data_IF_433798204867
#
_entry.id   IF_433798204867
#
_cell.length_a   1.000
_cell.length_b   1.000
_cell.length_c   1.000
_cell.angle_alpha   90.00
_cell.angle_beta   90.00
_cell.angle_gamma   90.00
#
_symmetry.space_group_name_H-M   'P 1'
#
loop_
_entity.id
_entity.type
_entity.pdbx_description
1 polymer ?
#
# COMPACT_ATOMS: atom_id res chain seq x y z
N UNK A 1 24.69 0.86 2.50
CA UNK A 1 24.54 1.71 3.84
C UNK A 1 23.39 2.66 3.20
N UNK A 2 23.62 3.58 2.27
CA UNK A 2 22.72 4.51 1.65
C UNK A 2 21.73 3.52 1.10
N UNK A 3 21.96 2.55 0.18
CA UNK A 3 20.40 2.13 -0.55
C UNK A 3 19.69 1.44 0.55
N UNK A 4 20.30 1.13 1.46
CA UNK A 4 19.06 0.50 2.53
C UNK A 4 18.30 1.32 3.51
N UNK A 5 18.67 3.14 3.18
CA UNK A 5 18.32 3.67 3.60
C UNK A 5 16.93 4.08 2.86
N UNK A 6 17.74 4.35 1.69
CA UNK A 6 16.71 4.66 0.20
C UNK A 6 15.50 3.69 -0.12
N UNK A 7 16.11 2.64 0.03
CA UNK A 7 14.99 1.61 -0.62
C UNK A 7 13.78 1.81 0.34
N UNK A 8 14.15 1.37 1.43
CA UNK A 8 13.57 1.12 2.80
C UNK A 8 12.37 2.67 2.94
N UNK A 9 13.30 4.19 2.94
CA UNK A 9 11.98 5.37 2.67
C UNK A 9 11.60 5.21 1.21
N UNK A 10 11.03 4.49 0.70
CA UNK A 10 10.60 4.54 -0.66
C UNK A 10 9.67 3.66 -0.60
N UNK A 11 10.01 2.22 0.17
CA UNK A 11 8.63 1.26 0.48
C UNK A 11 7.84 1.91 1.62
N UNK A 12 8.53 2.75 2.79
CA UNK A 12 7.40 3.33 3.68
C UNK A 12 6.92 4.65 3.03
N UNK A 13 7.25 5.32 1.88
CA UNK A 13 6.15 6.27 1.03
C UNK A 13 4.80 5.15 0.66
N UNK A 14 5.39 4.30 0.02
CA UNK A 14 4.31 3.70 -0.75
C UNK A 14 3.25 2.71 -0.24
N UNK A 15 3.66 2.37 1.66
CA UNK A 15 2.83 1.71 2.55
C UNK A 15 2.22 3.34 2.51
N UNK A 16 2.54 4.02 3.65
CA UNK A 16 1.94 5.48 3.80
C UNK A 16 1.01 5.81 2.35
N UNK A 17 0.83 5.97 1.75
CA UNK A 17 0.47 6.31 0.23
C UNK A 17 -0.41 5.74 0.11
N UNK A 18 -0.15 4.15 0.01
CA UNK A 18 -1.57 3.13 -0.11
C UNK A 18 -2.52 2.75 1.04
N UNK A 19 -1.81 2.92 2.34
CA UNK A 19 -2.80 2.32 3.21
C UNK A 19 -3.04 3.47 4.46
N UNK A 20 -2.86 4.44 4.47
CA UNK A 20 -3.01 5.65 5.37
C UNK A 20 -3.79 6.88 4.31
N UNK A 21 -4.12 6.59 3.35
CA UNK A 21 -4.47 7.79 2.44
C UNK A 21 -4.94 7.28 1.08
N UNK A 22 -6.04 8.04 0.86
CA UNK A 22 -7.15 8.34 -0.25
C UNK A 22 -6.48 8.63 -1.64
N UNK A 23 -4.92 8.90 -1.38
CA UNK A 23 -4.36 9.57 -2.60
C UNK A 23 -4.41 8.53 -4.15
N UNK A 24 -4.47 7.21 -3.91
CA UNK A 24 -5.00 6.13 -5.25
C UNK A 24 -6.37 6.59 -5.38
N UNK A 25 -7.12 6.66 -4.69
CA UNK A 25 -8.78 6.81 -5.04
C UNK A 25 -8.59 8.25 -5.84
N UNK A 26 -8.50 9.06 -5.02
CA UNK A 26 -8.19 10.84 -5.94
C UNK A 26 -7.49 10.78 -7.27
N UNK A 27 -6.41 9.97 -7.11
CA UNK A 27 -5.69 9.92 -8.45
C UNK A 27 -6.23 9.26 -9.66
N UNK A 28 -6.81 8.26 -9.16
CA UNK A 28 -7.98 7.10 -10.06
C UNK A 28 -8.67 7.85 -10.77
N UNK A 29 -9.79 8.69 -9.72
CA UNK A 29 -10.54 9.39 -10.27
C UNK A 29 -10.20 10.64 -11.47
N UNK A 30 -8.97 11.27 -10.60
CA UNK A 30 -8.54 12.69 -11.77
C UNK A 30 -8.18 11.63 -13.17
N UNK A 31 -7.53 10.55 -13.37
CA UNK A 31 -7.11 9.84 -14.59
C UNK A 31 -8.62 9.32 -15.21
N UNK A 32 -9.72 9.08 -15.06
CA UNK A 32 -10.73 8.89 -15.46
C UNK A 32 -10.96 7.44 -14.88
N UNK A 33 -10.00 6.34 -14.34
CA UNK A 33 -9.90 5.37 -13.72
C UNK A 33 -10.85 4.67 -12.80
N UNK A 34 -11.83 5.67 -12.34
CA UNK A 34 -12.59 5.65 -11.45
C UNK A 34 -13.71 4.19 -11.50
N UNK A 35 -14.65 4.21 -12.93
CA UNK A 35 -15.22 2.72 -13.06
C UNK A 35 -14.12 1.42 -13.21
N UNK A 36 -13.06 1.39 -13.97
CA UNK A 36 -12.06 0.07 -13.79
C UNK A 36 -11.67 -0.35 -12.47
N UNK A 37 -11.37 1.04 -11.70
CA UNK A 37 -11.13 0.47 -9.96
C UNK A 37 -12.06 0.31 -9.14
N UNK A 38 -13.77 0.25 -9.85
CA UNK A 38 -14.44 0.04 -8.56
C UNK A 38 -14.93 1.19 -7.83
N UNK A 39 -14.24 2.31 -7.59
CA UNK A 39 -14.22 3.99 -6.76
C UNK A 39 -15.53 4.36 -7.06
N UNK A 40 -16.58 4.28 -7.83
CA UNK A 40 -17.66 4.72 -8.10
C UNK A 40 -18.56 3.64 -7.47
N UNK A 41 -18.46 2.12 -7.39
CA UNK A 41 -19.16 1.93 -6.76
C UNK A 41 -19.09 1.27 -4.84
N UNK A 42 -17.52 1.80 -4.54
CA UNK A 42 -16.96 1.97 -3.07
C UNK A 42 -17.42 3.38 -2.80
N UNK A 43 -17.47 4.71 -3.65
CA UNK A 43 -18.33 5.79 -3.19
C UNK A 43 -20.12 5.52 -2.79
N UNK A 44 -20.68 4.83 -3.67
CA UNK A 44 -22.10 4.73 -3.40
C UNK A 44 -21.88 3.47 -1.57
N UNK A 45 -21.26 2.84 -1.84
CA UNK A 45 -21.47 1.67 -0.65
C UNK A 45 -20.73 2.18 0.74
N UNK A 46 -20.08 3.57 0.67
CA UNK A 46 -19.29 4.10 1.41
C UNK A 46 -20.48 5.01 1.80
N UNK A 47 -21.72 5.70 1.16
CA UNK A 47 -22.64 6.35 1.37
C UNK A 47 -23.94 6.03 2.85
N UNK A 48 -23.40 4.16 2.31
CA UNK A 48 -24.55 3.94 3.21
C UNK A 48 -23.55 3.20 4.44
N UNK A 49 -22.57 3.28 4.16
CA UNK A 49 -21.07 2.61 5.55
C UNK A 49 -20.29 3.38 5.71
N UNK A 50 -20.57 4.02 6.27
CA UNK A 50 -19.70 5.50 6.75
C UNK A 50 -18.05 4.69 7.29
N UNK A 51 -18.12 3.75 7.98
CA UNK A 51 -16.73 3.20 8.07
C UNK A 51 -15.69 2.17 7.17
N UNK A 52 -16.61 1.97 6.08
CA UNK A 52 -15.94 1.29 4.67
C UNK A 52 -14.87 2.02 4.03
N UNK A 53 -13.68 1.61 4.65
CA UNK A 53 -12.24 1.87 3.69
C UNK A 53 -12.17 1.21 1.80
N UNK A 54 -11.44 1.81 1.42
CA UNK A 54 -11.36 0.99 0.06
C UNK A 54 -10.54 -0.36 0.16
N UNK A 55 -9.74 -0.89 0.90
CA UNK A 55 -9.26 -1.97 1.01
C UNK A 55 -10.57 -3.11 1.68
N UNK A 56 -11.38 -2.29 2.53
CA UNK A 56 -12.32 -3.40 3.15
C UNK A 56 -13.47 -3.71 2.03
N UNK A 57 -13.63 -2.71 0.92
CA UNK A 57 -14.75 -2.68 0.02
C UNK A 57 -13.70 -3.65 -1.25
N UNK A 58 -12.49 -3.70 -1.61
CA UNK A 58 -12.00 -4.67 -2.34
C UNK A 58 -12.25 -5.78 -1.81
N UNK A 59 -12.08 -6.10 -0.14
CA UNK A 59 -11.99 -7.32 -0.02
C UNK A 59 -13.70 -7.94 0.52
N UNK A 60 -14.49 -6.74 0.10
CA UNK A 60 -16.23 -7.13 0.30
C UNK A 60 -16.45 -8.02 -1.08
N UNK A 61 -16.14 -7.19 -1.60
CA UNK A 61 -15.92 -7.47 -3.30
C UNK A 61 -15.67 -8.44 -4.21
N UNK A 62 -14.09 -8.69 -3.89
CA UNK A 62 -13.21 -10.02 -4.35
C UNK A 62 -12.18 -10.03 -3.80
N UNK A 63 -12.80 -11.00 -2.84
CA UNK A 63 -11.31 -11.74 -1.59
C UNK A 63 -10.49 -12.64 -2.67
N UNK A 64 -9.79 -12.18 -3.93
CA UNK A 64 -8.92 -12.69 -3.94
C UNK A 64 -7.22 -12.81 -3.67
N UNK A 65 -5.99 -13.77 -3.60
CA UNK A 65 -5.00 -13.71 -3.50
C UNK A 65 -4.31 -12.34 -3.72
N UNK A 66 -4.73 -11.84 -5.04
CA UNK A 66 -3.95 -10.47 -5.51
C UNK A 66 -4.76 -9.50 -4.68
N UNK A 67 -5.94 -9.43 -4.07
CA UNK A 67 -6.67 -8.30 -3.34
C UNK A 67 -5.92 -8.53 -2.15
N UNK A 68 -5.74 -9.49 -1.50
CA UNK A 68 -5.17 -9.80 -0.05
C UNK A 68 -3.74 -9.08 -0.13
N UNK A 69 -2.94 -9.65 -0.85
CA UNK A 69 -1.31 -9.17 -1.62
C UNK A 69 -1.64 -7.66 -1.13
N UNK A 70 -2.79 -6.92 -1.66
CA UNK A 70 -2.51 -4.62 -1.99
C UNK A 70 -3.19 -4.84 -0.96
N UNK A 71 -4.04 -5.32 0.16
CA UNK A 71 -5.01 -5.12 0.87
C UNK A 71 -4.10 -5.60 2.10
N UNK A 72 -2.92 -6.58 2.34
CA UNK A 72 -2.36 -7.14 3.65
C UNK A 72 -0.67 -5.45 3.35
N UNK A 73 -0.53 -5.26 4.89
CA UNK A 73 0.26 -4.24 4.38
C UNK A 73 1.66 -5.20 4.83
N UNK A 74 1.87 -6.36 5.55
CA UNK A 74 2.86 -7.21 5.45
C UNK A 74 3.20 -7.89 3.99
N UNK A 75 2.20 -7.90 3.26
CA UNK A 75 2.29 -8.59 1.90
C UNK A 75 2.77 -7.74 0.96
N UNK A 76 2.02 -6.97 0.75
CA UNK A 76 2.60 -5.72 -0.17
C UNK A 76 4.11 -5.10 0.07
N UNK A 77 4.36 -4.39 1.74
CA UNK A 77 5.89 -4.49 1.78
C UNK A 77 6.59 -5.70 1.87
N UNK A 78 6.09 -6.74 1.61
CA UNK A 78 7.08 -7.94 1.31
C UNK A 78 7.43 -7.84 0.10
N UNK A 79 6.23 -7.79 -1.20
CA UNK A 79 6.58 -7.57 -2.53
C UNK A 79 6.95 -6.61 -3.12
N UNK A 80 7.07 -5.48 -2.19
CA UNK A 80 7.38 -3.91 -3.28
C UNK A 80 8.95 -4.06 -2.21
N UNK A 81 9.23 -4.55 -1.36
CA UNK A 81 10.72 -4.43 -0.91
C UNK A 81 11.62 -5.63 -2.00
N UNK A 82 10.88 -6.55 -2.21
CA UNK A 82 11.60 -7.54 -2.96
C UNK A 82 12.07 -7.14 -4.14
N UNK A 83 11.02 -6.35 -5.26
CA UNK A 83 10.77 -6.19 -6.09
C UNK A 83 11.79 -4.66 -6.33
N UNK A 84 12.04 -3.93 -5.20
CA UNK A 84 12.48 -2.48 -5.35
C UNK A 84 13.76 -2.77 -5.43
N UNK A 85 14.29 -3.84 -4.16
CA UNK A 85 15.69 -4.42 -3.39
C UNK A 85 16.28 -4.84 -5.31
N UNK A 86 15.49 -5.82 -5.60
CA UNK A 86 16.18 -6.05 -7.16
C UNK A 86 16.16 -5.19 -7.97
N UNK A 87 15.54 -4.40 -8.55
CA UNK A 87 15.62 -3.12 -9.17
C UNK A 87 16.76 -2.27 -8.95
N UNK A 88 17.29 -2.14 -7.98
CA UNK A 88 18.08 -1.06 -7.92
C UNK A 88 19.46 -1.61 -7.68
N UNK A 89 19.47 -2.80 -6.81
CA UNK A 89 20.85 -3.60 -6.52
C UNK A 89 21.36 -4.49 -7.54
N UNK A 90 20.25 -4.85 -7.97
CA UNK A 90 20.46 -6.75 -9.06
C UNK A 90 20.40 -7.02 -7.93
N UNK A 91 20.48 -7.31 -6.89
CA UNK A 91 20.85 -8.55 -5.68
C UNK A 91 19.53 -9.06 -4.31
N UNK A 92 19.48 -9.64 -4.32
CA UNK A 92 18.33 -10.02 -3.21
C UNK A 92 18.50 -9.52 -1.59
N UNK A 93 20.08 -9.58 -1.30
CA UNK A 93 20.87 -9.77 -0.41
C UNK A 93 20.38 -8.34 1.41
N UNK A 94 19.86 -7.44 0.37
CA UNK A 94 19.34 -6.34 1.48
C UNK A 94 17.96 -6.57 1.68
N UNK A 95 17.29 -7.26 0.98
CA UNK A 95 16.08 -7.41 0.77
C UNK A 95 14.83 -7.91 2.48
N UNK A 96 16.06 -8.51 3.23
CA UNK A 96 15.15 -8.77 4.41
C UNK A 96 15.41 -7.89 5.25
N UNK A 97 16.61 -7.07 5.22
CA UNK A 97 17.00 -5.45 6.27
C UNK A 97 15.59 -4.68 5.74
N UNK A 98 16.00 -4.44 4.32
CA UNK A 98 15.12 -3.34 3.69
C UNK A 98 13.42 -3.25 4.48
N UNK A 99 12.76 -4.90 4.37
CA UNK A 99 11.78 -5.00 4.46
C UNK A 99 11.38 -4.80 6.02
N UNK A 100 12.00 -5.31 6.84
CA UNK A 100 12.18 -5.14 8.36
C UNK A 100 11.82 -3.59 9.01
N UNK A 101 13.11 -3.01 8.58
CA UNK A 101 13.17 -1.35 8.32
C UNK A 101 12.07 -0.73 7.90
N UNK A 102 11.78 -1.04 6.97
CA UNK A 102 10.58 -0.31 6.30
C UNK A 102 8.89 -0.86 6.94
N UNK A 103 9.31 -2.10 7.07
CA UNK A 103 7.63 -1.98 8.44
C UNK A 103 7.68 -1.50 9.64
N UNK A 104 9.05 -1.90 10.24
CA UNK A 104 8.89 -0.56 11.52
C UNK A 104 8.26 0.77 11.40
N UNK A 105 9.53 1.34 10.42
CA UNK A 105 9.19 3.04 10.18
C UNK A 105 7.69 3.20 9.58
N UNK A 106 7.49 2.26 8.85
CA UNK A 106 5.65 2.78 8.25
C UNK A 106 4.91 2.41 9.89
N UNK A 107 5.12 1.11 10.70
CA UNK A 107 4.33 1.10 12.15
C UNK A 107 4.62 2.56 12.84
N UNK A 108 5.54 2.86 13.03
CA UNK A 108 5.96 4.27 13.97
C UNK A 108 5.06 5.53 13.36
N UNK A 109 5.08 5.81 11.89
CA UNK A 109 4.43 6.71 11.26
C UNK A 109 3.10 6.49 11.47
N UNK A 110 2.88 5.90 10.49
CA UNK A 110 1.38 5.26 11.28
C UNK A 110 0.35 5.32 12.40
N UNK A 111 0.97 5.61 13.21
CA UNK A 111 0.76 5.32 14.73
C UNK A 111 0.99 6.97 14.87
N UNK A 112 1.35 7.81 14.84
CA UNK A 112 1.83 9.04 14.88
C UNK A 112 1.20 10.03 13.58
N UNK A 113 0.36 9.31 12.78
CA UNK A 113 -0.71 10.02 11.74
C UNK A 113 -2.31 9.46 12.24
N UNK A 114 -2.34 8.30 13.04
CA UNK A 114 -3.32 8.23 13.26
C UNK A 114 -3.76 8.36 15.01
N UNK A 115 -2.96 9.24 15.42
CA UNK A 115 -3.30 9.68 17.14
C UNK A 115 -3.63 11.51 16.58
#
# INVERSE_FOLDING_TARGET
MFELFFISSIIVLILLTWFESDAFIEYAELIGGAKFFGIEEFKEMQSTRASLDYHGYLLEKENTFFIRLITCPLCFSFWASLITTYVVTDSLLLFPMCNILALIVYKLTSKVLSS
#
